data_IF_694684264879
#
_entry.id   IF_694684264879
#
_cell.length_a   1.000
_cell.length_b   1.000
_cell.length_c   1.000
_cell.angle_alpha   90.00
_cell.angle_beta   90.00
_cell.angle_gamma   90.00
#
_symmetry.space_group_name_H-M   'P 1'
#
loop_
_entity.id
_entity.type
_entity.pdbx_description
1 polymer ?
#
# COMPACT_ATOMS: atom_id res chain seq x y z
N UNK A 1 -39.94 35.79 18.01
CA UNK A 1 -41.12 35.22 17.97
C UNK A 1 -41.12 33.55 17.24
N UNK A 2 -40.59 32.62 18.55
CA UNK A 2 -41.41 31.49 18.48
C UNK A 2 -41.39 30.49 17.22
N UNK A 3 -40.84 29.28 17.17
CA UNK A 3 -40.48 27.94 18.81
C UNK A 3 -39.95 27.34 17.77
N UNK A 4 -38.82 26.38 18.72
CA UNK A 4 -38.59 25.52 19.36
C UNK A 4 -39.65 24.31 19.36
N UNK A 5 -38.89 23.47 19.22
CA UNK A 5 -39.37 21.78 19.46
C UNK A 5 -38.93 20.75 18.93
N UNK A 6 -37.19 20.19 18.91
CA UNK A 6 -36.94 19.02 19.59
C UNK A 6 -37.34 18.49 20.97
N UNK A 7 -37.20 17.07 21.66
CA UNK A 7 -36.64 15.98 20.99
C UNK A 7 -37.81 14.65 21.57
N UNK A 8 -36.87 13.90 21.71
CA UNK A 8 -37.33 12.25 21.51
C UNK A 8 -38.20 11.57 22.03
N UNK A 9 -39.16 10.31 20.92
CA UNK A 9 -39.18 9.08 22.14
C UNK A 9 -38.25 7.67 21.92
N UNK A 10 -37.44 7.63 22.84
CA UNK A 10 -37.74 7.53 24.12
C UNK A 10 -37.62 5.65 24.72
N UNK A 11 -36.97 5.45 25.01
CA UNK A 11 -35.85 4.21 25.47
C UNK A 11 -37.14 2.98 25.90
N UNK A 12 -36.67 1.72 25.89
CA UNK A 12 -37.15 0.45 26.08
C UNK A 12 -35.29 -0.63 26.59
N UNK A 13 -35.40 -0.10 27.66
CA UNK A 13 -35.72 -1.36 28.95
C UNK A 13 -34.11 -2.77 28.25
N UNK A 14 -33.38 -2.35 28.75
CA UNK A 14 -32.40 -3.91 29.58
C UNK A 14 -33.17 -5.08 29.64
N UNK A 15 -32.66 -5.87 28.43
CA UNK A 15 -32.86 -7.30 28.63
C UNK A 15 -31.57 -7.91 29.80
N UNK A 16 -32.29 -8.26 30.76
CA UNK A 16 -31.79 -9.10 31.97
C UNK A 16 -30.43 -9.98 31.25
N UNK A 17 -29.29 -10.25 32.28
CA UNK A 17 -28.48 -11.16 32.57
C UNK A 17 -29.25 -12.46 32.91
N UNK A 18 -29.65 -13.58 31.63
CA UNK A 18 -29.43 -14.68 32.16
C UNK A 18 -28.19 -15.91 31.84
N UNK A 19 -27.70 -16.24 33.00
CA UNK A 19 -26.20 -16.91 33.41
C UNK A 19 -27.32 -18.50 32.95
N UNK A 20 -26.89 -19.24 31.94
CA UNK A 20 -27.00 -20.29 31.56
C UNK A 20 -26.36 -21.22 31.31
N UNK A 21 -25.69 -21.81 32.77
CA UNK A 21 -24.43 -23.26 32.86
C UNK A 21 -24.48 -24.07 31.44
N UNK A 22 -23.35 -24.29 31.04
CA UNK A 22 -22.94 -25.40 29.81
C UNK A 22 -23.41 -26.89 29.97
N UNK A 23 -24.05 -27.09 28.99
CA UNK A 23 -24.14 -28.71 28.54
C UNK A 23 -23.60 -28.86 27.34
N UNK A 24 -22.29 -29.43 26.74
CA UNK A 24 -21.75 -29.71 25.52
C UNK A 24 -22.85 -30.34 24.42
N UNK A 25 -21.91 -30.21 23.14
CA UNK A 25 -22.44 -30.86 22.13
C UNK A 25 -21.15 -30.90 21.18
N UNK A 26 -20.05 -31.83 21.60
CA UNK A 26 -19.15 -31.87 20.43
C UNK A 26 -19.87 -32.49 19.12
N UNK A 27 -19.65 -31.34 18.32
CA UNK A 27 -19.54 -31.76 16.77
C UNK A 27 -18.86 -31.20 16.26
N UNK A 28 -17.34 -31.91 15.90
CA UNK A 28 -16.20 -32.00 14.94
C UNK A 28 -16.72 -31.61 13.90
N UNK A 29 -16.35 -30.00 13.35
CA UNK A 29 -16.58 -29.98 12.11
C UNK A 29 -15.10 -30.17 11.55
N UNK A 30 -15.39 -31.44 10.67
CA UNK A 30 -14.63 -31.78 9.39
C UNK A 30 -13.39 -30.74 9.48
N UNK A 31 -12.13 -30.71 9.39
CA UNK A 31 -10.57 -30.68 9.24
C UNK A 31 -10.86 -29.48 7.58
N UNK A 32 -10.65 -28.39 8.24
CA UNK A 32 -10.24 -27.33 7.26
C UNK A 32 -8.75 -27.99 6.50
N UNK A 33 -8.70 -28.86 6.19
CA UNK A 33 -7.08 -29.03 5.33
C UNK A 33 -7.65 -28.26 4.09
N UNK A 34 -6.40 -27.42 3.79
CA UNK A 34 -6.68 -26.50 2.73
C UNK A 34 -5.91 -25.39 2.30
N UNK A 35 -5.67 -24.69 3.50
CA UNK A 35 -4.66 -23.43 3.45
C UNK A 35 -3.27 -23.72 4.08
N UNK A 36 -2.77 -24.88 3.82
CA UNK A 36 -1.16 -24.94 4.20
C UNK A 36 -0.47 -24.02 3.43
N UNK A 37 -0.18 -22.52 4.22
CA UNK A 37 0.81 -21.72 4.18
C UNK A 37 1.67 -22.78 3.73
N UNK A 38 2.72 -22.62 2.49
CA UNK A 38 3.24 -23.02 1.98
C UNK A 38 4.87 -23.19 3.16
N UNK A 39 5.37 -24.28 3.98
CA UNK A 39 6.38 -24.16 4.75
C UNK A 39 7.40 -23.84 3.72
N UNK A 40 7.82 -22.24 4.13
CA UNK A 40 8.63 -21.99 3.09
C UNK A 40 10.15 -22.50 3.46
N UNK A 41 11.04 -23.55 3.08
CA UNK A 41 12.47 -23.95 3.54
C UNK A 41 13.55 -22.54 3.24
N UNK A 42 14.47 -22.40 3.88
CA UNK A 42 15.43 -21.79 4.14
C UNK A 42 15.88 -21.35 2.27
N UNK A 43 16.22 -22.39 1.77
CA UNK A 43 16.19 -22.42 0.31
C UNK A 43 15.74 -21.93 -0.80
N UNK A 44 14.52 -21.86 -0.29
CA UNK A 44 12.77 -21.11 -0.85
C UNK A 44 13.20 -19.40 -0.62
N UNK A 45 13.84 -19.32 0.40
CA UNK A 45 14.12 -17.72 0.72
C UNK A 45 15.21 -16.95 -0.18
N UNK A 46 15.98 -17.97 -1.12
CA UNK A 46 17.46 -18.14 -0.84
C UNK A 46 17.52 -16.79 -2.52
N UNK A 47 15.93 -17.40 -3.00
CA UNK A 47 16.32 -16.93 -4.60
C UNK A 47 15.31 -15.05 -4.53
N UNK A 48 14.87 -14.80 -3.86
CA UNK A 48 14.23 -13.57 -3.69
C UNK A 48 15.60 -12.46 -3.37
N UNK A 49 15.65 -11.48 -4.11
CA UNK A 49 16.32 -10.14 -4.57
C UNK A 49 15.87 -9.16 -3.79
N UNK A 50 16.04 -8.32 -2.77
CA UNK A 50 15.75 -6.68 -2.69
C UNK A 50 16.66 -5.72 -3.32
N UNK A 51 15.70 -5.30 -4.61
CA UNK A 51 16.17 -4.00 -5.17
C UNK A 51 15.99 -2.46 -4.52
N UNK A 52 16.98 -1.64 -3.87
CA UNK A 52 16.23 -0.49 -3.68
C UNK A 52 16.87 0.38 -4.92
N UNK A 53 15.89 1.26 -4.99
CA UNK A 53 16.38 2.26 -5.74
C UNK A 53 15.55 3.44 -5.52
N UNK A 54 16.56 4.51 -5.73
CA UNK A 54 16.02 6.08 -5.68
C UNK A 54 16.14 6.90 -7.21
N UNK A 55 15.12 7.51 -7.61
CA UNK A 55 14.52 7.88 -9.05
C UNK A 55 14.39 9.20 -9.12
N UNK A 56 15.26 10.52 -9.57
CA UNK A 56 14.82 11.41 -9.89
C UNK A 56 14.28 11.74 -11.50
N UNK A 57 13.47 12.10 -11.47
CA UNK A 57 12.47 12.24 -13.02
C UNK A 57 12.52 13.52 -13.70
N UNK A 58 12.56 14.35 -14.25
CA UNK A 58 12.35 15.59 -14.73
C UNK A 58 11.06 15.68 -15.82
N UNK A 59 10.13 16.13 -15.06
CA UNK A 59 9.02 16.64 -15.52
C UNK A 59 8.76 18.02 -16.56
N UNK A 60 9.20 17.94 -17.86
CA UNK A 60 8.93 18.98 -18.88
C UNK A 60 7.34 19.88 -19.00
N UNK A 61 6.64 18.33 -18.78
CA UNK A 61 5.03 19.40 -18.96
C UNK A 61 3.87 18.69 -17.86
N UNK A 62 4.10 18.92 -16.95
CA UNK A 62 3.27 19.04 -15.94
C UNK A 62 2.00 18.78 -16.61
N UNK A 63 1.33 19.70 -17.14
CA UNK A 63 -0.16 19.57 -18.19
C UNK A 63 -0.08 18.57 -19.07
N UNK A 64 0.93 17.83 -19.46
CA UNK A 64 0.98 16.14 -20.32
C UNK A 64 0.54 15.43 -19.13
N UNK A 65 1.68 15.26 -18.53
CA UNK A 65 1.47 14.31 -16.89
C UNK A 65 0.24 14.11 -16.17
N UNK A 66 -0.41 15.51 -15.89
CA UNK A 66 -1.94 15.29 -15.44
C UNK A 66 -2.96 14.51 -16.56
N UNK A 67 -2.50 15.07 -17.59
CA UNK A 67 -3.23 14.78 -18.64
C UNK A 67 -3.82 13.02 -18.81
N UNK A 68 -2.21 12.92 -18.81
CA UNK A 68 -2.62 11.48 -19.19
C UNK A 68 -3.14 10.33 -17.51
N UNK A 69 -2.58 10.98 -16.66
CA UNK A 69 -3.14 10.13 -14.99
C UNK A 69 -4.81 10.38 -15.26
N UNK A 70 -5.47 11.72 -15.58
CA UNK A 70 -6.45 11.70 -15.34
C UNK A 70 -7.21 10.89 -16.69
N UNK A 71 -6.54 10.66 -18.05
CA UNK A 71 -7.00 9.81 -19.08
C UNK A 71 -7.24 8.42 -18.26
N UNK A 72 -6.36 7.53 -17.54
CA UNK A 72 -5.87 6.40 -17.17
C UNK A 72 -7.35 6.65 -16.17
N UNK A 73 -7.33 7.19 -15.48
CA UNK A 73 -8.28 7.39 -14.28
C UNK A 73 -9.73 7.43 -14.79
N UNK A 74 -10.14 7.64 -16.14
CA UNK A 74 -11.42 7.73 -16.47
C UNK A 74 -11.42 6.81 -16.99
N UNK A 75 -10.46 5.80 -18.02
CA UNK A 75 -10.50 4.76 -18.30
C UNK A 75 -10.46 3.38 -17.59
N UNK A 76 -10.39 3.70 -16.02
CA UNK A 76 -10.42 2.54 -14.74
C UNK A 76 -11.50 2.45 -14.82
N UNK A 77 -12.67 0.66 -15.51
CA UNK A 77 -13.70 0.72 -15.69
C UNK A 77 -14.02 0.18 -14.13
N UNK A 78 -12.97 -0.78 -13.36
CA UNK A 78 -13.21 -1.52 -12.13
C UNK A 78 -13.10 -0.25 -10.38
N UNK A 79 -12.83 1.24 -11.16
CA UNK A 79 -13.07 2.29 -9.59
C UNK A 79 -14.36 2.46 -9.56
N UNK A 80 -14.13 2.53 -8.17
CA UNK A 80 -15.48 3.33 -8.07
C UNK A 80 -15.29 5.02 -8.22
N UNK A 81 -16.67 5.38 -8.16
CA UNK A 81 -16.86 6.72 -8.22
C UNK A 81 -16.32 7.55 -7.29
N UNK A 82 -16.68 7.27 -6.05
CA UNK A 82 -15.66 8.06 -4.71
C UNK A 82 -14.48 8.08 -4.81
N UNK A 83 -13.86 6.98 -4.92
CA UNK A 83 -12.43 6.65 -5.28
C UNK A 83 -11.95 7.16 -6.33
N UNK A 84 -12.23 7.62 -7.77
CA UNK A 84 -12.60 8.06 -8.60
C UNK A 84 -12.34 9.62 -8.15
N UNK A 85 -12.91 9.87 -8.02
CA UNK A 85 -13.15 11.37 -7.42
C UNK A 85 -11.94 11.97 -6.35
N UNK A 86 -11.32 10.99 -5.55
CA UNK A 86 -10.36 11.13 -4.87
C UNK A 86 -9.11 11.32 -5.61
N UNK A 87 -8.71 10.09 -6.44
CA UNK A 87 -7.36 10.04 -7.44
C UNK A 87 -7.83 11.49 -8.16
N UNK A 88 -8.54 11.85 -9.08
CA UNK A 88 -8.73 12.67 -9.63
C UNK A 88 -8.13 14.38 -9.48
N UNK A 89 -8.93 14.16 -7.77
CA UNK A 89 -8.08 15.46 -7.35
C UNK A 89 -6.68 15.44 -6.99
N UNK A 90 -6.14 13.97 -6.29
CA UNK A 90 -4.82 13.75 -6.33
C UNK A 90 -3.56 14.21 -7.45
N UNK A 91 -4.25 13.49 -8.72
CA UNK A 91 -3.29 13.97 -9.82
C UNK A 91 -3.37 15.68 -9.94
N UNK A 92 -4.36 16.33 -9.67
CA UNK A 92 -4.28 17.99 -9.98
C UNK A 92 -3.84 18.84 -9.06
N UNK A 93 -3.60 17.77 -8.01
CA UNK A 93 -2.77 18.76 -6.43
C UNK A 93 -1.59 18.82 -7.11
N UNK A 94 -0.62 18.07 -7.28
CA UNK A 94 0.66 17.67 -7.51
C UNK A 94 1.55 16.74 -8.60
N UNK A 95 2.48 17.17 -9.38
CA UNK A 95 2.92 16.37 -10.45
C UNK A 95 3.63 15.30 -9.83
N UNK A 96 3.50 14.70 -8.60
CA UNK A 96 4.36 13.90 -8.15
C UNK A 96 3.16 12.43 -8.06
N UNK A 97 1.92 12.86 -7.65
CA UNK A 97 0.37 12.50 -7.16
C UNK A 97 0.15 11.44 -8.67
N UNK A 98 0.38 12.44 -9.53
CA UNK A 98 0.10 12.45 -11.09
C UNK A 98 0.87 11.07 -11.56
N UNK A 99 2.45 11.03 -11.21
CA UNK A 99 3.73 10.26 -11.49
C UNK A 99 3.43 8.99 -10.54
N UNK A 100 2.73 9.01 -9.43
CA UNK A 100 2.69 8.06 -8.56
C UNK A 100 1.66 6.89 -9.38
N UNK A 101 0.53 7.59 -9.42
CA UNK A 101 -0.87 7.01 -10.34
C UNK A 101 -0.28 6.33 -11.63
N UNK A 102 0.31 7.08 -12.52
CA UNK A 102 0.87 6.41 -13.42
C UNK A 102 2.02 5.11 -13.93
N UNK A 103 3.00 5.25 -12.61
CA UNK A 103 4.10 4.33 -12.30
C UNK A 103 3.39 2.95 -12.14
N UNK A 104 3.44 2.00 -12.66
CA UNK A 104 3.24 0.87 -12.40
C UNK A 104 4.91 -0.30 -12.26
N UNK A 105 4.80 -0.69 -10.63
CA UNK A 105 6.44 -1.06 -10.49
C UNK A 105 6.36 -2.56 -10.72
N UNK A 106 5.47 -2.93 -11.42
CA UNK A 106 5.33 -4.42 -11.99
C UNK A 106 6.04 -4.21 -13.74
N UNK A 107 5.56 -3.14 -14.60
CA UNK A 107 6.29 -2.80 -15.68
C UNK A 107 7.63 -2.62 -15.84
N UNK A 108 8.33 -1.86 -14.26
CA UNK A 108 9.54 -1.53 -14.40
C UNK A 108 10.40 -2.43 -14.83
N UNK A 109 9.95 -3.58 -14.07
CA UNK A 109 10.82 -5.06 -14.37
C UNK A 109 10.30 -5.72 -15.14
N UNK A 110 9.20 -6.04 -15.93
CA UNK A 110 8.24 -6.98 -16.68
C UNK A 110 9.26 -7.90 -17.67
N UNK A 111 10.44 -6.77 -18.33
CA UNK A 111 10.66 -7.16 -19.62
C UNK A 111 12.49 -7.99 -19.23
N UNK A 112 12.63 -8.27 -17.70
CA UNK A 112 14.29 -8.42 -17.37
C UNK A 112 13.57 -10.34 -17.26
N UNK A 113 14.49 -10.97 -18.00
CA UNK A 113 14.26 -12.34 -18.07
C UNK A 113 14.39 -13.21 -16.64
N UNK A 114 13.33 -13.87 -16.16
CA UNK A 114 13.49 -14.67 -15.25
C UNK A 114 13.32 -13.85 -13.71
N UNK A 115 12.78 -12.40 -13.82
CA UNK A 115 12.37 -11.87 -12.92
C UNK A 115 11.02 -11.93 -12.79
N UNK A 116 10.33 -12.14 -11.63
CA UNK A 116 9.27 -11.75 -11.32
C UNK A 116 8.96 -10.61 -9.89
N UNK A 117 7.78 -9.66 -9.86
CA UNK A 117 7.55 -8.74 -9.13
C UNK A 117 7.09 -9.69 -7.74
N UNK A 118 7.26 -9.74 -6.77
CA UNK A 118 6.12 -10.31 -5.64
C UNK A 118 5.83 -9.18 -4.48
N UNK A 119 6.90 -8.01 -4.50
CA UNK A 119 6.40 -6.82 -3.29
C UNK A 119 7.30 -5.67 -3.98
N UNK A 120 6.54 -4.52 -4.11
CA UNK A 120 6.83 -3.50 -3.76
C UNK A 120 6.52 -2.09 -3.18
N UNK A 121 7.39 -1.67 -2.71
CA UNK A 121 6.69 -0.15 -1.78
C UNK A 121 7.38 1.10 -2.42
N UNK A 122 6.67 2.16 -2.27
CA UNK A 122 7.33 3.62 -3.03
C UNK A 122 6.38 4.60 -2.73
N UNK A 123 6.78 5.86 -3.22
CA UNK A 123 6.70 6.81 -3.03
C UNK A 123 7.09 7.74 -3.82
N UNK A 124 6.26 9.43 -3.99
CA UNK A 124 6.57 10.02 -5.39
C UNK A 124 6.66 11.19 -4.48
N UNK A 125 7.95 12.73 -4.49
CA UNK A 125 7.64 13.82 -3.80
C UNK A 125 8.27 14.64 -4.84
N UNK A 126 7.88 16.00 -5.01
CA UNK A 126 8.93 16.67 -5.76
C UNK A 126 9.69 16.64 -4.52
N UNK A 127 11.03 17.42 -5.81
CA UNK A 127 12.85 17.94 -5.39
C UNK A 127 13.17 18.50 -6.16
N UNK A 128 14.09 19.28 -5.47
CA UNK A 128 14.99 19.93 -6.19
C UNK A 128 16.47 19.00 -6.47
N UNK A 129 16.42 19.15 -7.91
CA UNK A 129 17.55 18.87 -8.39
C UNK A 129 18.65 19.79 -9.31
N UNK A 130 19.75 19.06 -8.62
CA UNK A 130 20.83 19.38 -9.05
C UNK A 130 21.99 18.84 -9.54
N UNK A 131 21.98 18.83 -10.96
CA UNK A 131 23.04 18.09 -11.54
C UNK A 131 24.51 18.73 -11.97
N UNK A 132 24.78 19.25 -10.96
CA UNK A 132 26.18 19.71 -10.71
C UNK A 132 26.32 18.97 -9.42
N UNK A 133 25.62 18.62 -8.39
CA UNK A 133 25.77 18.30 -7.27
C UNK A 133 26.06 16.57 -7.26
N UNK A 134 27.04 15.91 -6.83
CA UNK A 134 27.74 14.52 -6.67
C UNK A 134 27.71 13.60 -5.42
N UNK A 135 27.26 14.54 -4.70
CA UNK A 135 26.00 13.49 -3.49
C UNK A 135 24.87 13.45 -3.53
N UNK A 136 24.26 12.35 -4.49
CA UNK A 136 22.45 11.97 -3.94
C UNK A 136 22.87 11.23 -2.66
N UNK A 137 22.45 11.94 -1.56
CA UNK A 137 22.21 11.11 -0.27
C UNK A 137 21.56 9.81 -0.44
N UNK A 138 22.45 9.00 -1.11
CA UNK A 138 21.63 7.59 -1.04
C UNK A 138 22.02 7.13 -0.28
N UNK A 139 21.93 7.19 1.28
CA UNK A 139 22.18 6.72 2.18
C UNK A 139 23.37 5.73 2.54
N UNK A 140 24.14 6.08 2.94
CA UNK A 140 25.47 4.83 3.45
C UNK A 140 24.70 4.58 5.08
N UNK A 141 24.13 3.51 4.71
CA UNK A 141 23.55 2.43 5.48
C UNK A 141 23.97 1.06 4.71
N UNK A 142 24.69 0.89 4.61
CA UNK A 142 25.56 -0.73 4.42
C UNK A 142 26.55 -0.91 5.10
N UNK A 143 26.88 -0.57 6.49
CA UNK A 143 27.63 -0.72 7.80
C UNK A 143 27.18 -0.82 9.02
N UNK A 144 26.50 -1.33 9.73
CA UNK A 144 26.85 -2.48 10.71
C UNK A 144 25.32 -3.82 10.62
N UNK A 145 25.72 -4.90 9.89
CA UNK A 145 25.29 -5.90 10.46
C UNK A 145 25.84 -7.07 10.19
N UNK A 146 26.46 -7.69 11.51
CA UNK A 146 27.58 -8.72 11.53
C UNK A 146 29.47 -8.29 11.95
N UNK A 147 29.42 -7.54 13.07
CA UNK A 147 30.48 -7.88 13.75
C UNK A 147 30.20 -8.58 15.61
N UNK A 148 29.87 -9.74 15.43
CA UNK A 148 29.40 -10.28 17.21
C UNK A 148 31.42 -11.33 17.03
N UNK A 149 32.36 -10.43 17.79
CA UNK A 149 33.31 -11.08 18.17
C UNK A 149 33.84 -10.72 19.52
N UNK A 150 33.68 -12.43 20.36
CA UNK A 150 34.74 -12.41 21.36
C UNK A 150 33.81 -12.25 22.95
N UNK A 151 33.50 -13.70 22.77
CA UNK A 151 33.78 -14.53 24.39
C UNK A 151 35.11 -14.46 24.52
N UNK A 152 35.58 -13.78 25.67
CA UNK A 152 36.99 -14.37 26.05
C UNK A 152 36.96 -14.03 27.29
#
# INVERSE_FOLDING_TARGET
MRTRGDPPCGSSELAVCGDATERGGSRESRGFSGLTLRRMNPSDTSRYVRLRVDLVLEVPDAGALTGAALEHIDADEFMPDEERGHAESAVREDESEALAYLVDPTDLVAEIPGVELVQASWSSEPVEYDPESLEWDLGEEDGDLDREPGSA
#
